data_IF_532846684230
#
_entry.id   IF_532846684230
#
_cell.length_a   1.000
_cell.length_b   1.000
_cell.length_c   1.000
_cell.angle_alpha   90.00
_cell.angle_beta   90.00
_cell.angle_gamma   90.00
#
_symmetry.space_group_name_H-M   'P 1'
#
loop_
_entity.id
_entity.type
_entity.pdbx_description
1 polymer ?
#
# COMPACT_ATOMS: atom_id res chain seq x y z
N UNK A 1 77.22 62.46 0.63
CA UNK A 1 76.64 61.40 1.67
C UNK A 1 75.27 61.04 1.17
N UNK A 2 75.34 59.99 0.24
CA UNK A 2 74.92 58.66 0.22
C UNK A 2 73.67 57.99 0.81
N UNK A 3 72.55 57.55 0.87
CA UNK A 3 72.34 56.51 -0.81
C UNK A 3 71.03 56.41 -0.68
N UNK A 4 69.48 56.95 -1.17
CA UNK A 4 68.50 56.30 -1.37
C UNK A 4 68.59 54.71 -1.79
N UNK A 5 68.21 54.24 -0.71
CA UNK A 5 68.21 52.61 -0.89
C UNK A 5 66.22 52.08 -0.69
N UNK A 6 66.02 52.28 -2.17
CA UNK A 6 64.43 51.69 -2.02
C UNK A 6 65.21 50.26 -1.96
N UNK A 7 64.37 49.44 -0.93
CA UNK A 7 63.97 48.11 -0.99
C UNK A 7 63.20 47.44 -1.77
N UNK A 8 62.84 46.77 -2.68
CA UNK A 8 62.29 45.90 -3.56
C UNK A 8 61.76 45.22 -3.09
N UNK A 9 59.98 44.93 -2.82
CA UNK A 9 59.16 44.26 -2.17
C UNK A 9 58.81 43.11 -3.39
N UNK A 10 59.76 42.15 -3.41
CA UNK A 10 59.79 40.84 -4.02
C UNK A 10 57.84 40.07 -4.05
N UNK A 11 57.25 39.66 -4.64
CA UNK A 11 55.92 38.96 -4.92
C UNK A 11 55.99 38.64 -3.76
N UNK A 12 54.64 38.56 -2.69
CA UNK A 12 54.24 37.82 -1.71
C UNK A 12 53.35 36.49 -2.35
N UNK A 13 53.70 35.39 -1.95
CA UNK A 13 53.26 34.32 -2.49
C UNK A 13 52.34 33.84 -1.56
N UNK A 14 50.47 33.96 -1.63
CA UNK A 14 49.75 33.86 -0.94
C UNK A 14 49.93 32.34 -0.43
N UNK A 15 50.57 32.52 1.30
CA UNK A 15 50.36 30.85 1.54
C UNK A 15 48.76 30.10 1.60
N UNK A 16 48.79 29.26 0.74
CA UNK A 16 47.10 28.88 1.07
C UNK A 16 46.95 28.43 2.82
N UNK A 17 46.05 28.77 3.19
CA UNK A 17 45.81 28.21 4.38
C UNK A 17 45.26 26.48 4.45
N UNK A 18 46.39 26.12 5.19
CA UNK A 18 45.94 24.66 5.32
C UNK A 18 44.76 24.16 6.70
N UNK A 19 43.84 22.99 5.87
CA UNK A 19 42.81 23.30 7.00
C UNK A 19 43.48 22.70 7.72
N UNK A 20 42.67 22.81 9.45
CA UNK A 20 43.52 22.29 10.57
C UNK A 20 42.45 20.92 10.81
N UNK A 21 42.81 20.09 11.76
CA UNK A 21 42.52 19.00 11.55
C UNK A 21 40.84 18.53 12.02
N UNK A 22 40.63 19.96 12.61
CA UNK A 22 38.75 20.44 13.02
C UNK A 22 38.17 20.33 11.86
N UNK A 23 38.73 20.92 10.94
CA UNK A 23 37.81 21.39 9.47
C UNK A 23 38.18 19.94 9.09
N UNK A 24 39.35 19.49 8.57
CA UNK A 24 38.80 18.00 7.70
C UNK A 24 38.14 17.23 8.42
N UNK A 25 37.66 17.07 9.96
CA UNK A 25 36.84 16.39 10.61
C UNK A 25 35.51 16.84 10.91
N UNK A 26 35.10 17.91 10.34
CA UNK A 26 33.51 18.58 10.43
C UNK A 26 33.27 18.27 8.91
N UNK A 27 34.00 18.48 8.09
CA UNK A 27 33.76 18.81 6.89
C UNK A 27 33.09 17.11 6.86
N UNK A 28 34.49 16.15 6.64
CA UNK A 28 33.78 14.84 6.49
C UNK A 28 32.38 14.17 7.19
N UNK A 29 32.53 14.73 8.33
CA UNK A 29 31.03 14.24 9.43
C UNK A 29 29.98 15.18 8.42
N UNK A 30 30.06 16.29 8.16
CA UNK A 30 29.16 16.70 7.03
C UNK A 30 28.71 15.91 5.66
N UNK A 31 29.54 16.10 5.54
CA UNK A 31 29.55 15.20 4.00
C UNK A 31 29.15 13.68 3.98
N UNK A 32 29.26 13.34 5.02
CA UNK A 32 28.93 11.78 6.10
C UNK A 32 27.07 11.58 6.08
N UNK A 33 26.79 12.97 6.69
CA UNK A 33 25.75 12.98 7.09
C UNK A 33 24.94 13.41 5.73
N UNK A 34 25.54 14.43 4.55
CA UNK A 34 24.79 14.44 3.45
C UNK A 34 24.43 13.28 2.48
N UNK A 35 25.43 12.55 2.37
CA UNK A 35 25.70 11.30 1.70
C UNK A 35 24.99 10.40 2.08
N UNK A 36 24.38 10.05 3.39
CA UNK A 36 23.44 9.39 3.88
C UNK A 36 21.93 10.03 4.24
N UNK A 37 21.98 11.34 4.14
CA UNK A 37 20.65 11.93 4.11
C UNK A 37 19.79 11.52 2.87
N UNK A 38 20.66 11.77 1.54
CA UNK A 38 20.43 11.60 0.24
C UNK A 38 19.90 10.29 -0.22
N UNK A 39 20.96 9.14 0.26
CA UNK A 39 20.85 7.61 0.50
C UNK A 39 19.08 7.43 1.32
N UNK A 40 19.20 8.06 2.57
CA UNK A 40 17.70 7.64 2.75
C UNK A 40 16.69 8.26 2.20
N UNK A 41 16.39 9.06 1.79
CA UNK A 41 15.48 10.26 1.25
C UNK A 41 15.57 9.61 -0.20
N UNK A 42 16.28 9.47 -1.10
CA UNK A 42 16.62 9.09 -2.65
C UNK A 42 16.41 7.40 -2.80
N UNK A 43 16.61 6.67 -1.51
CA UNK A 43 16.32 4.79 -1.59
C UNK A 43 15.24 4.70 -1.36
N UNK A 44 14.13 4.35 -2.44
CA UNK A 44 12.75 4.11 -1.89
C UNK A 44 11.49 5.03 -1.61
N UNK A 45 11.96 6.44 -2.04
CA UNK A 45 10.58 6.89 -1.84
C UNK A 45 10.15 7.40 -3.82
N UNK A 46 10.13 6.54 -4.24
CA UNK A 46 9.49 6.21 -5.00
C UNK A 46 7.77 6.73 -4.80
N UNK A 47 7.36 7.96 -5.42
CA UNK A 47 5.66 7.91 -5.84
C UNK A 47 5.54 6.75 -6.15
N UNK A 48 4.38 6.13 -5.04
CA UNK A 48 4.06 4.93 -6.24
C UNK A 48 3.03 4.93 -7.53
N UNK A 49 3.28 5.21 -8.48
CA UNK A 49 2.09 5.31 -9.25
C UNK A 49 0.83 4.68 -9.09
N UNK A 50 -0.39 5.72 -9.17
CA UNK A 50 -1.97 4.98 -8.94
C UNK A 50 -2.11 3.61 -9.33
N UNK A 51 -2.24 3.18 -8.06
CA UNK A 51 -2.16 1.53 -8.79
C UNK A 51 -3.63 1.22 -9.80
N UNK A 52 -3.79 0.46 -10.96
CA UNK A 52 -4.28 0.54 -11.96
C UNK A 52 -5.55 -0.37 -11.36
N UNK A 53 -7.20 1.09 -11.75
CA UNK A 53 -8.12 0.73 -10.93
C UNK A 53 -8.67 -0.30 -11.66
N UNK A 54 -8.73 -1.96 -11.06
CA UNK A 54 -9.09 -2.52 -11.56
C UNK A 54 -11.04 -2.39 -11.33
N UNK A 55 -11.46 -2.83 -12.16
CA UNK A 55 -13.34 -2.78 -11.91
C UNK A 55 -13.37 -3.82 -10.84
N UNK A 56 -13.95 -2.95 -9.56
CA UNK A 56 -14.30 -3.74 -8.71
C UNK A 56 -16.36 -4.16 -8.56
N UNK A 57 -16.64 -5.34 -8.61
CA UNK A 57 -17.60 -6.09 -8.64
C UNK A 57 -18.43 -5.49 -8.17
N UNK A 58 -19.62 -4.35 -8.78
CA UNK A 58 -20.78 -4.07 -8.73
C UNK A 58 -21.45 -5.01 -8.11
N UNK A 59 -21.72 -4.72 -6.57
CA UNK A 59 -22.78 -5.89 -5.57
C UNK A 59 -24.26 -4.98 -6.08
N UNK A 60 -25.26 -5.36 -7.06
CA UNK A 60 -26.46 -4.60 -6.66
C UNK A 60 -26.70 -5.89 -5.60
N UNK A 61 -27.60 -5.34 -4.62
CA UNK A 61 -28.33 -6.00 -3.86
C UNK A 61 -29.81 -5.92 -4.14
N UNK A 62 -29.68 -7.05 -4.71
CA UNK A 62 -31.48 -7.31 -4.64
C UNK A 62 -32.11 -7.65 -3.90
N UNK A 63 -33.41 -7.25 -2.61
CA UNK A 63 -34.05 -7.93 -1.91
C UNK A 63 -34.65 -8.83 -2.49
N UNK A 64 -34.39 -10.22 -2.34
CA UNK A 64 -35.48 -11.36 -2.92
C UNK A 64 -36.33 -11.64 -1.20
N UNK A 65 -36.86 -11.80 -1.17
CA UNK A 65 -38.41 -12.27 -0.17
C UNK A 65 -38.90 -13.37 -0.48
N UNK A 66 -38.56 -14.20 0.52
CA UNK A 66 -39.20 -15.61 0.29
C UNK A 66 -40.69 -15.34 0.75
N UNK A 67 -41.61 -16.12 0.00
CA UNK A 67 -43.14 -16.23 0.78
C UNK A 67 -43.36 -16.69 1.79
N UNK A 68 -42.33 -17.83 2.15
CA UNK A 68 -42.54 -18.55 3.61
C UNK A 68 -42.07 -18.01 4.54
N UNK A 69 -42.59 -18.63 5.67
CA UNK A 69 -42.57 -17.71 6.64
C UNK A 69 -41.33 -18.13 7.38
N UNK A 70 -40.72 -17.81 8.42
CA UNK A 70 -39.67 -18.30 9.04
C UNK A 70 -40.17 -19.87 9.92
N UNK A 71 -41.05 -19.92 10.25
CA UNK A 71 -41.81 -21.24 11.30
C UNK A 71 -42.11 -22.55 9.84
N UNK A 72 -42.30 -21.78 8.62
CA UNK A 72 -42.48 -23.07 7.53
C UNK A 72 -41.07 -23.18 6.61
N UNK A 73 -39.81 -22.74 7.37
CA UNK A 73 -38.23 -22.89 6.49
C UNK A 73 -37.55 -23.77 7.31
N UNK A 74 -37.34 -25.54 6.36
CA UNK A 74 -37.41 -26.60 6.92
C UNK A 74 -35.46 -26.18 7.19
N UNK A 75 -35.27 -25.52 6.02
CA UNK A 75 -33.69 -25.05 6.12
C UNK A 75 -33.56 -23.75 5.55
N UNK A 76 -31.65 -23.47 6.53
CA UNK A 76 -31.39 -22.19 6.02
C UNK A 76 -30.74 -21.81 4.50
N UNK A 77 -31.45 -21.54 3.95
CA UNK A 77 -30.51 -21.34 2.69
C UNK A 77 -30.80 -19.54 2.13
N UNK A 78 -30.04 -19.65 0.98
CA UNK A 78 -30.25 -18.16 -0.16
C UNK A 78 -31.42 -17.69 -0.40
N UNK A 79 -31.47 -16.77 -0.33
CA UNK A 79 -33.06 -15.77 -0.54
C UNK A 79 -33.77 -17.19 -2.36
N UNK A 80 -32.67 -17.20 -3.14
CA UNK A 80 -33.45 -17.90 -4.08
C UNK A 80 -33.25 -19.87 -4.33
N UNK A 81 -32.56 -19.92 -3.40
CA UNK A 81 -32.09 -21.85 -3.23
C UNK A 81 -33.41 -22.54 -2.43
N UNK A 82 -34.11 -23.21 -3.17
CA UNK A 82 -35.16 -23.79 -2.57
C UNK A 82 -34.40 -25.43 -2.60
N UNK A 83 -34.85 -25.99 -1.38
CA UNK A 83 -33.66 -27.49 -0.95
C UNK A 83 -34.62 -28.27 -2.04
N UNK A 84 -33.55 -28.89 -2.29
CA UNK A 84 -34.09 -29.82 -3.83
C UNK A 84 -34.46 -31.00 -3.65
N UNK A 85 -35.44 -31.13 -2.14
CA UNK A 85 -35.59 -32.76 -1.34
C UNK A 85 -37.20 -33.11 -1.97
N UNK A 86 -37.46 -34.35 -2.70
CA UNK A 86 -38.64 -34.74 -3.04
C UNK A 86 -38.90 -34.96 -1.78
N UNK A 87 -38.72 -35.76 -0.34
CA UNK A 87 -38.78 -36.44 0.49
C UNK A 87 -39.94 -36.02 1.33
N UNK A 88 -40.90 -36.68 1.48
CA UNK A 88 -42.44 -36.35 2.66
C UNK A 88 -42.21 -35.86 4.02
N UNK A 89 -40.75 -36.05 4.33
CA UNK A 89 -39.99 -36.17 5.67
C UNK A 89 -38.95 -35.08 5.68
N UNK A 90 -38.47 -33.86 6.18
CA UNK A 90 -37.77 -32.45 6.06
C UNK A 90 -36.41 -33.98 7.40
N UNK A 91 -35.53 -34.33 6.51
CA UNK A 91 -34.25 -34.88 7.19
C UNK A 91 -33.12 -33.99 7.43
N UNK A 92 -32.44 -34.16 8.34
CA UNK A 92 -31.13 -33.21 8.19
C UNK A 92 -29.86 -33.84 8.07
N UNK A 93 -28.82 -34.02 7.00
CA UNK A 93 -27.70 -34.78 6.83
C UNK A 93 -27.15 -34.96 8.40
N UNK A 94 -26.84 -35.84 8.54
CA UNK A 94 -25.83 -36.39 10.00
C UNK A 94 -24.94 -36.79 9.94
N UNK A 95 -24.39 -37.10 8.09
CA UNK A 95 -22.79 -37.33 8.57
C UNK A 95 -22.26 -36.83 8.77
N UNK A 96 -21.24 -37.33 8.97
CA UNK A 96 -19.72 -36.40 9.76
C UNK A 96 -18.98 -35.69 8.63
N UNK A 97 -19.51 -34.81 8.57
CA UNK A 97 -18.56 -34.05 7.12
C UNK A 97 -17.30 -33.46 8.16
N UNK A 98 -16.43 -34.18 7.09
CA UNK A 98 -15.33 -34.12 7.39
C UNK A 98 -14.86 -32.89 7.14
N UNK A 99 -14.52 -31.84 8.69
CA UNK A 99 -14.02 -30.50 8.43
C UNK A 99 -13.06 -30.33 6.85
N UNK A 100 -12.68 -29.38 6.68
CA UNK A 100 -11.20 -29.28 5.77
C UNK A 100 -10.03 -29.49 6.77
N UNK A 101 -9.31 -30.84 5.76
CA UNK A 101 -8.30 -31.22 5.87
C UNK A 101 -7.61 -30.50 6.02
N UNK A 102 -5.93 -30.24 6.91
CA UNK A 102 -4.73 -29.36 6.26
C UNK A 102 -4.13 -30.04 5.01
N UNK A 103 -4.39 -29.25 4.02
CA UNK A 103 -3.52 -29.12 2.88
C UNK A 103 -2.13 -29.43 3.11
N UNK A 104 -1.41 -29.69 1.95
CA UNK A 104 -0.36 -29.61 2.27
C UNK A 104 0.53 -28.36 1.69
N UNK A 105 -0.13 -27.77 0.67
CA UNK A 105 0.18 -26.37 0.16
C UNK A 105 -0.18 -25.63 0.57
N UNK A 106 0.02 -24.60 0.75
CA UNK A 106 -0.35 -22.77 1.75
C UNK A 106 -1.22 -22.32 0.26
N UNK A 107 -2.64 -22.25 0.57
CA UNK A 107 -3.33 -21.82 0.14
C UNK A 107 -3.17 -20.27 -0.41
N UNK A 108 -2.84 -19.67 -1.13
CA UNK A 108 -2.55 -18.19 -2.05
C UNK A 108 -3.64 -17.49 -0.94
N UNK A 109 -2.67 -16.29 -0.64
CA UNK A 109 -3.19 -15.00 0.26
C UNK A 109 -3.83 -14.03 -0.71
N UNK A 110 -5.11 -13.79 -0.04
CA UNK A 110 -5.61 -12.53 -1.18
C UNK A 110 -4.76 -11.34 -1.16
N UNK A 111 -4.32 -10.60 -2.23
CA UNK A 111 -3.94 -9.51 -2.36
C UNK A 111 -4.78 -8.39 -1.69
N UNK A 112 -3.72 -7.64 -0.98
CA UNK A 112 -4.42 -6.33 -0.07
C UNK A 112 -4.70 -5.37 -0.91
N UNK A 113 -6.24 -5.38 -1.27
CA UNK A 113 -6.57 -4.32 -2.07
C UNK A 113 -7.02 -2.91 -1.30
N UNK A 114 -6.76 -2.21 -2.03
CA UNK A 114 -6.42 -0.65 -1.37
C UNK A 114 -7.89 -0.06 -0.76
N UNK A 115 -8.77 0.15 -0.01
CA UNK A 115 -9.82 0.82 0.09
C UNK A 115 -10.05 1.97 -1.00
N UNK A 116 -10.42 2.55 -1.99
CA UNK A 116 -11.04 3.33 -2.99
C UNK A 116 -12.03 3.54 -3.14
N UNK A 117 -13.10 4.89 -2.64
CA UNK A 117 -13.90 5.43 -3.24
C UNK A 117 -14.25 5.17 -4.23
N UNK A 118 -15.63 4.48 -4.51
CA UNK A 118 -15.69 5.00 -6.32
C UNK A 118 -16.18 6.40 -6.66
N UNK A 119 -15.62 6.50 -8.13
CA UNK A 119 -16.64 7.88 -8.56
C UNK A 119 -17.97 8.03 -7.61
N UNK A 120 -18.12 9.28 -7.32
CA UNK A 120 -19.73 10.05 -6.91
C UNK A 120 -20.31 9.58 -8.42
N UNK A 121 -21.77 8.45 -8.58
CA UNK A 121 -22.24 7.75 -9.59
C UNK A 121 -23.17 9.15 -9.73
N UNK A 122 -23.20 9.73 -11.46
CA UNK A 122 -24.38 10.94 -11.09
C UNK A 122 -25.26 10.25 -10.98
N UNK A 123 -26.62 11.04 -10.36
CA UNK A 123 -28.18 10.84 -10.04
C UNK A 123 -28.87 10.16 -11.11
N UNK A 124 -29.39 9.22 -10.66
CA UNK A 124 -30.65 8.48 -11.43
C UNK A 124 -31.25 9.89 -12.16
N UNK A 125 -31.43 9.41 -13.74
CA UNK A 125 -31.76 9.97 -14.70
C UNK A 125 -33.56 9.59 -14.43
N UNK A 126 -34.38 10.21 -14.58
CA UNK A 126 -35.77 10.03 -14.10
C UNK A 126 -36.18 9.65 -15.03
N UNK A 127 -36.33 7.95 -15.33
CA UNK A 127 -37.31 7.53 -16.44
C UNK A 127 -38.25 8.40 -16.82
N UNK A 128 -38.33 8.74 -17.81
CA UNK A 128 -40.10 9.32 -18.72
C UNK A 128 -40.31 7.89 -18.81
#
# INVERSE_FOLDING_TARGET
MSGAAAAMAGPRVPVRPVPDENQRLTATLVLSLLFHGVLLLGVGFALESAAPVVPTLDVILTQTQSPLTQAQADFLAQASNQGGGEHEKTTRPRDNQAGQAPQAEAGVAPVPLRAQSPAAQPPPEARV
#
